data_IF_900816592870
#
_entry.id   IF_900816592870
#
_cell.length_a   1.000
_cell.length_b   1.000
_cell.length_c   1.000
_cell.angle_alpha   90.00
_cell.angle_beta   90.00
_cell.angle_gamma   90.00
#
_symmetry.space_group_name_H-M   'P 1'
#
loop_
_entity.id
_entity.type
_entity.pdbx_description
1 polymer ?
#
# COMPACT_ATOMS: atom_id res chain seq x y z
N UNK A 1 8.27 -19.99 -18.52
CA UNK A 1 7.14 -19.71 -18.72
C UNK A 1 6.95 -18.34 -19.22
N UNK A 2 5.93 -17.86 -19.46
CA UNK A 2 5.78 -16.34 -20.63
C UNK A 2 5.49 -15.29 -19.15
N UNK A 3 6.26 -14.79 -18.60
CA UNK A 3 5.97 -14.17 -17.01
C UNK A 3 5.69 -12.95 -17.53
N UNK A 4 4.40 -12.66 -18.41
CA UNK A 4 3.69 -11.06 -18.37
C UNK A 4 2.92 -10.82 -17.46
N UNK A 5 3.75 -9.59 -16.98
CA UNK A 5 3.53 -8.09 -16.27
C UNK A 5 4.21 -8.35 -15.17
N UNK A 6 5.48 -9.23 -14.60
CA UNK A 6 5.87 -9.76 -13.45
C UNK A 6 7.10 -8.73 -13.12
N UNK A 7 7.71 -7.60 -12.34
CA UNK A 7 9.08 -7.00 -11.65
C UNK A 7 10.03 -8.08 -11.93
N UNK A 8 11.16 -7.95 -12.21
CA UNK A 8 12.22 -8.61 -11.44
C UNK A 8 12.46 -8.77 -10.37
N UNK A 9 12.56 -10.20 -9.42
CA UNK A 9 12.58 -10.85 -8.24
C UNK A 9 13.75 -9.82 -7.51
N UNK A 10 14.80 -9.05 -7.88
CA UNK A 10 15.12 -7.92 -6.59
C UNK A 10 14.51 -6.74 -6.57
N UNK A 11 13.11 -6.74 -7.14
CA UNK A 11 12.25 -5.28 -6.74
C UNK A 11 11.63 -6.03 -5.51
N UNK A 12 11.63 -7.09 -5.32
CA UNK A 12 10.71 -7.93 -4.06
C UNK A 12 11.36 -7.50 -2.83
N UNK A 13 12.81 -6.82 -2.66
CA UNK A 13 13.75 -7.20 -1.51
C UNK A 13 13.65 -5.34 -1.16
N UNK A 14 13.83 -4.80 -2.60
CA UNK A 14 13.16 -3.17 -2.64
C UNK A 14 11.62 -3.05 -1.95
N UNK A 15 10.80 -3.87 -2.29
CA UNK A 15 9.35 -3.45 -2.28
C UNK A 15 9.44 -3.46 -0.75
N UNK A 16 10.04 -5.01 -0.26
CA UNK A 16 9.57 -5.12 1.22
C UNK A 16 10.36 -3.78 1.99
N UNK A 17 11.77 -3.14 1.87
CA UNK A 17 12.35 -1.99 2.68
C UNK A 17 11.39 -0.87 2.44
N UNK A 18 10.81 -0.79 1.14
CA UNK A 18 9.99 0.42 1.16
C UNK A 18 8.42 0.32 1.83
N UNK A 19 8.00 -0.77 1.85
CA UNK A 19 7.09 -1.17 2.36
C UNK A 19 6.94 -1.35 4.25
N UNK A 20 8.30 -1.18 4.52
CA UNK A 20 8.56 -1.38 6.19
C UNK A 20 8.94 -0.01 6.61
N UNK A 21 9.73 0.76 5.59
CA UNK A 21 9.72 2.31 5.90
C UNK A 21 8.23 2.90 5.72
N UNK A 22 7.83 2.85 4.76
CA UNK A 22 6.23 3.26 4.56
C UNK A 22 5.18 3.13 5.63
N UNK A 23 5.12 1.82 6.45
CA UNK A 23 4.49 1.47 7.00
C UNK A 23 5.05 2.20 8.91
N UNK A 24 6.59 2.36 9.34
CA UNK A 24 7.00 2.72 10.12
C UNK A 24 6.84 4.31 10.06
N UNK A 25 6.70 5.31 8.73
CA UNK A 25 6.48 6.41 8.67
C UNK A 25 4.93 6.83 9.13
N UNK A 26 4.12 6.25 8.40
CA UNK A 26 2.91 5.78 9.24
C UNK A 26 2.24 6.19 10.62
N UNK A 27 3.49 4.68 11.25
CA UNK A 27 2.95 4.94 12.42
C UNK A 27 3.49 6.17 13.54
N UNK A 28 4.77 6.68 12.72
CA UNK A 28 5.26 8.43 13.56
C UNK A 28 4.62 9.18 12.82
N UNK A 29 3.76 9.26 12.05
CA UNK A 29 3.30 10.59 11.14
C UNK A 29 2.41 11.50 12.41
N UNK A 30 1.64 10.94 13.36
CA UNK A 30 1.41 11.28 14.44
C UNK A 30 1.71 11.65 15.81
N UNK A 31 3.41 10.80 15.82
CA UNK A 31 4.12 11.29 17.11
C UNK A 31 4.86 12.68 17.04
N UNK A 32 5.26 12.89 17.87
CA UNK A 32 6.17 14.03 18.02
C UNK A 32 7.25 13.42 18.57
N UNK A 33 8.87 13.45 17.40
CA UNK A 33 9.57 12.71 17.78
C UNK A 33 11.07 13.92 18.12
N UNK A 34 11.29 13.97 19.54
CA UNK A 34 12.18 14.73 19.57
C UNK A 34 11.99 16.26 19.68
N UNK A 35 10.67 16.50 20.16
CA UNK A 35 9.68 17.97 20.56
C UNK A 35 9.38 18.33 18.76
N UNK A 36 9.80 17.62 17.73
CA UNK A 36 9.43 18.10 16.47
C UNK A 36 8.29 17.25 15.76
N UNK A 37 7.19 17.88 15.50
CA UNK A 37 6.46 17.88 14.23
C UNK A 37 7.00 17.44 12.77
N UNK A 38 7.50 16.09 12.93
CA UNK A 38 7.75 15.89 11.26
C UNK A 38 7.17 16.30 10.14
N UNK A 39 6.32 16.59 10.02
CA UNK A 39 5.17 16.84 9.42
C UNK A 39 5.52 18.81 8.85
N UNK A 40 5.92 19.33 9.87
CA UNK A 40 6.02 20.68 10.03
C UNK A 40 7.40 21.29 9.26
N UNK A 41 8.26 20.00 9.40
CA UNK A 41 9.64 19.74 9.09
C UNK A 41 10.18 19.70 7.44
N UNK A 42 9.10 19.42 6.67
CA UNK A 42 9.28 18.73 5.55
C UNK A 42 8.17 19.70 4.64
N UNK A 43 7.94 21.38 5.11
CA UNK A 43 7.63 21.75 3.56
C UNK A 43 8.31 22.66 2.68
N UNK A 44 8.14 21.93 2.06
CA UNK A 44 8.72 22.66 0.41
C UNK A 44 7.65 22.71 -0.59
N UNK A 45 8.08 23.68 -1.39
CA UNK A 45 7.40 24.60 -2.49
C UNK A 45 7.28 23.42 -3.86
N UNK A 46 5.79 22.90 -3.68
CA UNK A 46 5.50 22.02 -4.97
C UNK A 46 4.30 21.74 -5.94
N UNK A 47 4.47 22.15 -6.95
CA UNK A 47 3.75 21.79 -7.88
C UNK A 47 2.52 20.90 -7.66
N UNK A 48 0.91 21.41 -7.56
CA UNK A 48 0.11 21.24 -7.29
C UNK A 48 -0.96 21.65 -8.55
N UNK A 49 -1.53 20.27 -8.88
CA UNK A 49 -2.48 20.03 -10.18
C UNK A 49 -3.73 20.88 -10.13
N UNK A 50 -3.85 20.53 -8.42
CA UNK A 50 -5.36 20.68 -8.01
C UNK A 50 -5.01 21.13 -5.92
N UNK A 51 -5.17 22.04 -5.45
CA UNK A 51 -4.89 22.42 -4.38
C UNK A 51 -6.45 22.87 -3.63
N UNK A 52 -6.81 22.54 -2.41
CA UNK A 52 -8.10 22.68 -2.28
C UNK A 52 -8.54 22.50 -0.78
N UNK A 53 -8.73 22.78 0.44
CA UNK A 53 -9.24 22.57 1.50
C UNK A 53 -10.95 22.19 1.36
N UNK A 54 -11.67 21.16 2.26
CA UNK A 54 -12.93 20.92 1.71
C UNK A 54 -14.08 22.10 1.91
N UNK A 55 -13.32 23.34 2.87
CA UNK A 55 -14.38 24.01 2.39
C UNK A 55 -13.69 25.73 1.77
N UNK A 56 -12.64 25.22 0.97
CA UNK A 56 -11.60 26.69 1.03
C UNK A 56 -11.49 27.00 -1.00
N UNK A 57 -10.99 27.87 -1.05
CA UNK A 57 -10.93 27.97 -2.60
C UNK A 57 -10.05 27.24 -2.86
N UNK A 58 -10.43 27.01 -3.95
CA UNK A 58 -9.66 25.92 -4.79
C UNK A 58 -8.71 26.27 -5.68
N UNK A 59 -7.17 26.15 -5.97
CA UNK A 59 -5.80 26.49 -6.90
C UNK A 59 -5.91 25.36 -7.77
N UNK A 60 -5.66 25.51 -8.89
CA UNK A 60 -5.14 24.56 -10.12
C UNK A 60 -3.87 25.21 -10.63
N UNK A 61 -2.93 23.90 -10.79
CA UNK A 61 -1.74 24.28 -11.45
C UNK A 61 -0.76 25.47 -11.03
N UNK A 62 -0.74 25.50 -9.46
CA UNK A 62 -0.19 26.21 -8.34
C UNK A 62 0.69 25.79 -8.16
N UNK A 63 2.17 26.49 -7.64
CA UNK A 63 3.13 26.26 -6.87
C UNK A 63 2.44 26.39 -5.35
N UNK A 64 2.24 25.45 -4.75
CA UNK A 64 2.27 25.83 -2.77
C UNK A 64 3.34 25.00 -2.51
N UNK A 65 2.57 25.96 -1.08
CA UNK A 65 4.49 25.34 0.31
C UNK A 65 3.80 23.92 0.76
N UNK A 66 3.66 22.91 0.87
CA UNK A 66 3.05 21.56 1.63
C UNK A 66 3.84 21.33 2.37
N UNK A 67 3.68 20.15 3.23
CA UNK A 67 4.55 19.24 3.95
C UNK A 67 4.48 18.05 2.69
N UNK A 68 5.57 17.29 2.26
CA UNK A 68 5.46 16.11 1.31
C UNK A 68 5.66 15.16 2.20
N UNK A 69 5.33 15.01 3.30
CA UNK A 69 5.96 13.60 3.98
C UNK A 69 4.60 12.94 4.08
N UNK A 70 3.18 13.10 4.10
CA UNK A 70 2.28 12.35 4.03
C UNK A 70 2.40 11.58 2.14
N UNK A 71 2.27 12.18 1.16
CA UNK A 71 2.71 11.72 0.03
C UNK A 71 3.83 10.89 0.04
N UNK A 72 4.95 10.95 0.55
CA UNK A 72 6.38 10.17 0.64
C UNK A 72 5.82 8.71 1.25
N UNK A 73 5.45 9.21 1.85
CA UNK A 73 4.54 7.67 3.06
C UNK A 73 3.85 6.63 2.15
N UNK A 74 2.87 7.50 1.39
CA UNK A 74 1.82 6.84 0.79
C UNK A 74 2.38 6.27 -0.52
N UNK A 75 3.66 7.04 -1.19
CA UNK A 75 3.85 6.49 -2.15
C UNK A 75 5.35 5.37 -2.24
N UNK A 76 5.69 5.18 -0.71
CA UNK A 76 6.71 4.30 -0.69
C UNK A 76 5.62 2.87 -0.44
N UNK A 77 4.39 3.42 0.68
CA UNK A 77 3.75 2.03 0.61
C UNK A 77 3.09 1.58 -0.61
N UNK A 78 2.42 2.28 -1.82
CA UNK A 78 2.41 1.90 -2.93
C UNK A 78 3.34 1.19 -3.59
N UNK A 79 4.42 1.44 -3.65
CA UNK A 79 5.53 1.30 -4.22
C UNK A 79 6.19 0.12 -3.93
N UNK A 80 6.17 -0.04 -2.60
CA UNK A 80 6.79 -1.24 -1.17
C UNK A 80 5.50 -2.23 -2.22
N UNK A 81 4.47 -2.08 -1.65
CA UNK A 81 3.25 -3.19 -2.36
C UNK A 81 3.44 -3.50 -3.38
N UNK A 82 2.90 -2.65 -3.99
CA UNK A 82 3.37 -3.13 -5.40
C UNK A 82 4.69 -4.00 -6.28
N UNK A 83 5.81 -4.03 -5.61
CA UNK A 83 6.86 -4.40 -5.70
C UNK A 83 6.56 -5.88 -5.16
N UNK A 84 6.56 -6.28 -3.70
CA UNK A 84 6.40 -6.86 -3.21
C UNK A 84 5.29 -8.29 -3.88
N UNK A 85 4.40 -7.72 -3.71
CA UNK A 85 3.03 -8.61 -4.74
C UNK A 85 3.14 -8.53 -6.22
N UNK A 86 4.11 -7.82 -7.12
CA UNK A 86 3.90 -8.32 -8.51
C UNK A 86 5.37 -8.97 -8.55
N UNK A 87 6.34 -8.65 -7.78
CA UNK A 87 7.94 -9.36 -8.29
C UNK A 87 7.68 -10.85 -8.47
N UNK A 88 8.60 -11.41 -9.34
CA UNK A 88 9.05 -13.08 -9.59
C UNK A 88 9.27 -13.53 -8.61
N UNK A 89 8.71 -15.05 -7.97
CA UNK A 89 9.68 -15.46 -7.54
C UNK A 89 10.50 -16.12 -7.67
N UNK A 90 11.87 -16.81 -7.21
CA UNK A 90 12.93 -17.35 -7.38
C UNK A 90 12.41 -18.10 -8.16
N UNK A 91 11.60 -19.55 -7.86
CA UNK A 91 11.27 -20.51 -8.59
C UNK A 91 9.31 -20.18 -9.12
N UNK A 92 9.16 -19.51 -9.93
CA UNK A 92 7.93 -19.24 -10.43
C UNK A 92 7.24 -19.93 -11.39
N UNK A 93 6.08 -21.24 -11.09
CA UNK A 93 5.73 -22.36 -11.43
C UNK A 93 4.05 -21.84 -11.90
N UNK A 94 3.30 -22.42 -12.55
CA UNK A 94 2.05 -21.76 -12.97
C UNK A 94 0.98 -22.09 -11.16
N UNK A 95 1.37 -22.91 -10.80
CA UNK A 95 0.48 -22.70 -9.35
C UNK A 95 1.09 -21.46 -8.67
N UNK A 96 1.76 -21.18 -8.44
CA UNK A 96 2.26 -19.64 -7.79
C UNK A 96 1.61 -18.90 -8.83
N UNK A 97 1.61 -18.71 -10.09
CA UNK A 97 1.02 -17.87 -10.87
C UNK A 97 -0.78 -17.88 -10.26
N UNK A 98 -0.96 -19.21 -10.16
CA UNK A 98 -2.40 -19.18 -9.43
C UNK A 98 -2.95 -18.27 -8.21
N UNK A 99 -1.90 -19.13 -7.33
CA UNK A 99 -2.17 -18.33 -5.76
C UNK A 99 -1.72 -16.69 -6.08
N UNK A 100 -1.39 -16.27 -6.55
CA UNK A 100 -1.69 -15.16 -6.79
C UNK A 100 -2.41 -14.67 -7.16
N UNK A 101 -2.91 -14.94 -8.69
CA UNK A 101 -4.42 -14.20 -9.23
C UNK A 101 -5.48 -14.79 -8.13
N UNK A 102 -5.57 -15.64 -7.59
CA UNK A 102 -6.79 -16.03 -6.41
C UNK A 102 -6.26 -15.22 -5.20
N UNK A 103 -5.08 -14.92 -4.80
CA UNK A 103 -5.04 -13.81 -3.92
C UNK A 103 -5.17 -12.52 -3.78
N UNK A 104 -5.28 -12.35 -5.13
CA UNK A 104 -5.56 -10.81 -5.92
C UNK A 104 -6.95 -10.77 -5.70
N UNK A 105 -7.95 -11.67 -6.35
CA UNK A 105 -9.17 -11.57 -6.40
C UNK A 105 -10.00 -11.75 -4.96
N UNK A 106 -9.49 -12.73 -3.76
CA UNK A 106 -9.95 -12.46 -2.51
C UNK A 106 -9.16 -11.30 -2.00
N UNK A 107 -8.27 -10.61 -1.99
CA UNK A 107 -8.09 -8.88 -1.88
C UNK A 107 -9.10 -7.76 -2.18
N UNK A 108 -9.74 -8.13 -3.22
CA UNK A 108 -10.45 -7.16 -4.34
C UNK A 108 -11.82 -7.33 -3.36
N UNK A 109 -12.69 -8.33 -3.11
CA UNK A 109 -13.49 -8.71 -2.31
C UNK A 109 -13.55 -8.41 -0.82
N UNK A 110 -12.36 -8.73 -0.41
CA UNK A 110 -12.11 -8.18 0.92
C UNK A 110 -12.13 -6.90 1.41
N UNK A 111 -11.99 -5.88 0.91
CA UNK A 111 -11.66 -4.66 0.41
C UNK A 111 -12.49 -4.42 -0.21
N UNK A 112 -13.86 -4.66 -1.29
CA UNK A 112 -15.24 -3.56 -1.37
C UNK A 112 -15.97 -4.49 -0.06
N UNK A 113 -15.71 -5.41 0.61
CA UNK A 113 -16.81 -6.02 1.69
C UNK A 113 -16.10 -5.26 2.98
N UNK A 114 -14.66 -4.34 3.02
CA UNK A 114 -14.90 -3.79 4.28
C UNK A 114 -15.23 -2.45 3.56
N UNK A 115 -15.22 -1.83 2.87
CA UNK A 115 -15.27 -0.30 1.63
C UNK A 115 -17.14 0.00 2.38
N UNK A 116 -17.43 -1.53 1.78
CA UNK A 116 -19.42 -1.28 2.32
C UNK A 116 -19.78 -1.25 3.26
N UNK A 117 -18.87 -2.59 3.98
CA UNK A 117 -19.44 -2.33 5.99
C UNK A 117 -19.64 -1.15 6.62
N UNK A 118 -17.99 -0.21 6.01
CA UNK A 118 -17.85 1.26 5.98
C UNK A 118 -18.78 2.28 5.82
N UNK A 119 -19.49 2.18 4.71
CA UNK A 119 -20.05 2.53 4.50
C UNK A 119 -21.45 2.54 5.32
N UNK A 120 -22.03 1.68 5.58
CA UNK A 120 -23.28 1.13 6.35
C UNK A 120 -22.83 1.79 7.76
N UNK A 121 -22.02 2.13 8.29
CA UNK A 121 -21.99 1.57 9.53
C UNK A 121 -21.00 2.67 9.70
N UNK A 122 -20.16 3.56 9.07
CA UNK A 122 -19.17 4.66 9.75
C UNK A 122 -19.47 5.90 9.09
N UNK A 123 -19.43 7.60 9.56
CA UNK A 123 -20.29 8.37 9.50
C UNK A 123 -18.90 9.54 9.56
N UNK A 124 -19.82 10.78 9.14
CA UNK A 124 -18.51 11.67 8.89
C UNK A 124 -17.40 11.44 8.93
N UNK A 125 -16.18 12.33 10.05
CA UNK A 125 -14.40 12.72 9.65
C UNK A 125 -14.34 11.16 9.65
N UNK A 126 -14.56 10.11 10.57
CA UNK A 126 -14.14 8.93 11.07
C UNK A 126 -14.57 8.12 9.39
N UNK A 127 -15.77 8.20 8.56
CA UNK A 127 -15.90 7.60 7.20
C UNK A 127 -14.40 8.28 6.21
N UNK A 128 -14.43 9.33 6.31
CA UNK A 128 -13.25 9.82 5.14
C UNK A 128 -11.90 8.88 5.52
N UNK A 129 -11.45 8.98 6.89
CA UNK A 129 -9.77 8.05 7.53
C UNK A 129 -10.31 7.15 7.08
N UNK A 130 -11.73 6.18 7.08
CA UNK A 130 -11.46 4.77 6.77
C UNK A 130 -11.55 4.65 4.95
N UNK A 131 -11.63 5.15 4.43
CA UNK A 131 -11.61 5.41 2.98
C UNK A 131 -10.37 5.73 2.83
N UNK A 132 -9.46 6.52 3.07
CA UNK A 132 -8.24 6.75 2.79
C UNK A 132 -7.26 5.26 3.31
N UNK A 133 -7.81 4.96 4.46
CA UNK A 133 -7.08 3.76 4.96
C UNK A 133 -7.09 2.48 3.77
N UNK A 134 -8.69 2.39 3.67
CA UNK A 134 -9.49 1.45 2.81
C UNK A 134 -8.29 1.33 1.64
N UNK A 135 -7.64 2.39 0.58
CA UNK A 135 -6.87 2.05 -0.28
C UNK A 135 -5.79 1.42 -0.20
N UNK A 136 -4.96 0.82 0.62
CA UNK A 136 -3.85 0.71 1.55
C UNK A 136 -4.30 -1.18 1.99
N UNK A 137 -5.40 -1.37 2.11
CA UNK A 137 -6.15 -2.71 2.89
C UNK A 137 -6.17 -3.71 1.38
N UNK A 138 -6.22 -3.35 0.41
CA UNK A 138 -6.30 -3.75 -0.62
C UNK A 138 -4.81 -4.78 -0.78
N UNK A 139 -3.96 -4.39 -1.13
CA UNK A 139 -2.53 -4.30 -1.41
C UNK A 139 -2.35 -5.25 -0.09
N UNK A 140 -2.34 -4.90 1.21
CA UNK A 140 -1.49 -5.53 2.27
C UNK A 140 -2.54 -6.81 2.60
N UNK A 141 -4.05 -6.98 2.42
CA UNK A 141 -4.33 -8.12 2.49
C UNK A 141 -3.95 -9.02 1.24
N UNK A 142 -4.00 -8.41 0.11
CA UNK A 142 -3.31 -9.45 -0.73
C UNK A 142 -2.12 -10.36 -1.15
N UNK A 143 -1.29 -9.16 -0.32
CA UNK A 143 0.14 -9.43 0.49
C UNK A 143 0.57 -10.80 1.51
N UNK A 144 -0.38 -10.23 2.07
CA UNK A 144 -0.51 -11.45 3.55
C UNK A 144 -0.90 -12.41 2.73
N UNK A 145 -2.24 -12.97 2.13
CA UNK A 145 -2.90 -13.87 1.72
C UNK A 145 -1.75 -14.65 0.79
N UNK A 146 -0.94 -13.91 -0.53
CA UNK A 146 -0.37 -14.61 -1.13
C UNK A 146 1.03 -15.09 -0.42
N UNK A 147 1.60 -14.84 0.56
CA UNK A 147 2.58 -15.02 1.26
C UNK A 147 2.51 -16.36 2.27
N UNK A 148 0.99 -16.02 2.49
CA UNK A 148 0.71 -17.66 3.52
C UNK A 148 0.55 -18.39 2.73
N UNK A 149 -0.07 -18.61 1.76
CA UNK A 149 -0.71 -19.57 0.68
C UNK A 149 0.96 -20.17 -0.11
N UNK A 150 1.97 -19.21 -0.64
CA UNK A 150 3.01 -19.53 -0.79
C UNK A 150 3.74 -20.56 0.57
N UNK A 151 3.75 -20.33 1.72
CA UNK A 151 4.34 -20.96 2.82
C UNK A 151 3.49 -22.42 3.06
N UNK A 152 2.17 -22.31 2.94
CA UNK A 152 1.67 -23.55 2.49
C UNK A 152 2.04 -24.46 1.86
N UNK A 153 1.81 -24.32 0.31
CA UNK A 153 2.30 -24.91 -0.73
C UNK A 153 4.07 -25.18 -0.43
N UNK A 154 4.90 -24.72 0.21
CA UNK A 154 6.30 -24.97 0.37
C UNK A 154 6.06 -26.21 1.06
N UNK A 155 5.12 -25.43 2.28
CA UNK A 155 5.34 -27.33 3.28
C UNK A 155 4.38 -28.33 2.63
N UNK A 156 3.82 -28.68 2.12
CA UNK A 156 3.60 -29.90 1.65
C UNK A 156 4.28 -30.67 0.80
N UNK A 157 4.79 -29.36 -0.15
CA UNK A 157 5.89 -30.26 -1.17
C UNK A 157 7.11 -31.10 -0.36
N UNK A 158 7.37 -30.42 1.08
CA UNK A 158 8.48 -31.02 1.67
C UNK A 158 7.62 -32.42 2.76
N UNK A 159 6.48 -32.23 3.27
CA UNK A 159 6.20 -33.63 3.72
C UNK A 159 5.47 -34.07 2.91
N UNK A 160 5.65 -34.07 1.60
CA UNK A 160 5.58 -35.20 0.25
C UNK A 160 6.81 -35.98 0.12
N UNK A 161 8.42 -35.09 0.17
CA UNK A 161 9.47 -35.75 -0.30
C UNK A 161 10.42 -36.79 0.88
#
# INVERSE_FOLDING_TARGET
>A
MKTQFLFPNRCKTIGWIFLAIGIIGLLLMNRTVGGIKLDDSVRITTFAIADGGLMGSASYFSFVKNSMYDEFVLALMILGGLFVGFSRCKNEDEFISQIRYESLVWAVYFNFGLLLLSTLFIYGTYYMSVVLHNIFSLLIFFIIRFHIKLYQLQKSMRDDE
#
